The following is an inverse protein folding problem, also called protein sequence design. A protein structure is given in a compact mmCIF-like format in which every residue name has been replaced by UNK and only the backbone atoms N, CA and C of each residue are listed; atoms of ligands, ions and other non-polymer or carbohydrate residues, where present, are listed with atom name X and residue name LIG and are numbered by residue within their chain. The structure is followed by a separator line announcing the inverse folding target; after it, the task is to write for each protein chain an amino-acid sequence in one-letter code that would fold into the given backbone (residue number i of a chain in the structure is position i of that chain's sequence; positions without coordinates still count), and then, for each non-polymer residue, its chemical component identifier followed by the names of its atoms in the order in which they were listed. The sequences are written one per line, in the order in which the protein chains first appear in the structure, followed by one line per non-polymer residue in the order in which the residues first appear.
data_IF_686233334177
#
_entry.id   IF_686233334177
#
_cell.length_a   1.000
_cell.length_b   1.000
_cell.length_c   1.000
_cell.angle_alpha   90.00
_cell.angle_beta   90.00
_cell.angle_gamma   90.00
#
_symmetry.space_group_name_H-M   'P 1'
#
loop_
_entity.id
_entity.type
_entity.pdbx_description
1 polymer ?
#
# COMPACT_ATOMS: atom_id res chain seq x y z
N UNK A 1 3.26 -6.49 -10.60
CA UNK A 1 1.92 -5.77 -10.43
C UNK A 1 2.06 -5.13 -9.25
N UNK A 2 0.94 -3.80 -9.00
CA UNK A 2 0.46 -3.05 -8.19
C UNK A 2 -1.07 -3.50 -7.89
N UNK A 3 -1.34 -4.06 -7.37
CA UNK A 3 -2.80 -4.14 -7.37
C UNK A 3 -3.94 -3.86 -6.29
N UNK A 4 -4.90 -3.98 -5.92
CA UNK A 4 -5.81 -4.02 -4.67
C UNK A 4 -5.93 -3.28 -3.98
N UNK A 5 -5.21 -1.84 -4.14
CA UNK A 5 -5.13 -0.20 -3.19
C UNK A 5 -6.30 0.66 -3.16
N UNK A 6 -6.89 0.56 -4.77
CA UNK A 6 -7.86 1.43 -5.05
C UNK A 6 -9.23 0.48 -4.75
N UNK A 7 -9.17 -1.21 -4.62
CA UNK A 7 -10.42 -2.05 -4.31
C UNK A 7 -11.18 -2.34 -2.76
N UNK A 8 -9.59 -2.17 -2.27
CA UNK A 8 -10.09 -1.77 -0.70
C UNK A 8 -10.12 -0.29 0.00
N UNK A 9 -10.08 0.44 -1.00
CA UNK A 9 -10.34 2.14 -1.02
C UNK A 9 -9.38 2.76 -0.20
N UNK A 10 -8.21 2.19 0.24
CA UNK A 10 -7.54 2.47 1.59
C UNK A 10 -6.72 3.94 1.12
N UNK A 11 -6.56 4.50 0.39
CA UNK A 11 -5.80 5.72 -0.20
C UNK A 11 -6.99 7.01 0.12
N UNK A 12 -7.92 6.30 -0.46
CA UNK A 12 -9.46 6.95 -0.39
C UNK A 12 -10.64 7.12 1.24
N UNK A 13 -9.60 6.18 1.96
CA UNK A 13 -9.80 6.21 3.64
C UNK A 13 -8.71 7.26 4.33
N UNK A 14 -7.77 6.81 3.81
CA UNK A 14 -6.86 8.01 4.67
C UNK A 14 -6.84 9.50 4.44
N UNK A 15 -7.31 9.53 2.90
CA UNK A 15 -7.58 11.16 2.45
C UNK A 15 -9.38 11.51 3.06
N UNK A 16 -10.17 10.79 2.85
CA UNK A 16 -11.33 10.75 4.08
C UNK A 16 -10.53 11.59 5.55
N UNK A 17 -10.34 10.52 6.11
CA UNK A 17 -9.57 10.55 7.42
C UNK A 17 -8.93 12.33 8.24
N UNK A 18 -8.30 12.69 7.08
CA UNK A 18 -7.52 14.02 7.16
C UNK A 18 -8.30 14.78 7.03
N UNK A 19 -9.64 15.41 6.30
CA UNK A 19 -10.03 16.21 6.08
C UNK A 19 -11.25 16.64 7.19
N UNK A 20 -11.27 17.96 7.35
CA UNK A 20 -11.86 18.73 8.46
C UNK A 20 -13.69 17.86 8.59
N UNK A 21 -14.27 17.82 10.20
CA UNK A 21 -15.12 17.20 10.53
C UNK A 21 -16.24 17.06 9.84
N UNK A 22 -16.41 18.67 9.36
CA UNK A 22 -17.43 19.26 8.83
C UNK A 22 -17.94 18.42 7.59
N UNK A 23 -16.59 18.12 6.32
CA UNK A 23 -16.25 17.84 5.16
C UNK A 23 -16.92 16.02 5.49
N UNK A 24 -16.42 15.45 6.65
CA UNK A 24 -16.66 14.45 7.21
C UNK A 24 -17.88 13.84 6.80
N UNK A 25 -18.86 14.61 7.46
CA UNK A 25 -20.31 14.80 7.64
C UNK A 25 -20.99 14.62 6.56
N UNK A 26 -20.27 14.55 5.44
CA UNK A 26 -21.24 14.49 4.00
C UNK A 26 -21.56 12.72 3.78
N UNK A 27 -22.24 12.45 3.19
CA UNK A 27 -22.93 10.72 3.41
C UNK A 27 -21.67 9.98 2.35
N UNK A 28 -21.21 10.29 1.61
CA UNK A 28 -20.50 10.14 0.56
C UNK A 28 -19.13 9.56 0.95
N UNK A 29 -18.68 10.35 2.34
CA UNK A 29 -17.41 10.43 3.10
C UNK A 29 -17.64 9.44 4.22
N UNK A 30 -18.61 9.66 4.69
CA UNK A 30 -19.05 8.78 6.64
C UNK A 30 -18.70 7.30 6.77
N UNK A 31 -19.09 6.54 5.46
CA UNK A 31 -19.14 5.35 5.91
C UNK A 31 -17.90 4.04 5.62
N UNK A 32 -16.99 5.38 5.22
CA UNK A 32 -15.41 4.87 5.06
C UNK A 32 -14.77 4.16 6.05
N UNK A 33 -15.15 4.22 7.55
CA UNK A 33 -14.48 3.42 8.81
C UNK A 33 -15.24 2.23 9.45
N UNK A 34 -16.49 1.80 8.66
CA UNK A 34 -17.21 0.95 9.57
C UNK A 34 -15.89 -0.49 9.22
N UNK A 35 -15.70 -1.05 10.20
CA UNK A 35 -15.03 -2.07 10.02
C UNK A 35 -15.54 -3.18 9.25
N UNK A 36 -16.59 -3.38 9.27
CA UNK A 36 -16.74 -4.80 8.68
C UNK A 36 -17.21 -4.34 7.39
N UNK A 37 -17.15 -3.26 6.65
CA UNK A 37 -16.91 -2.81 5.26
C UNK A 37 -15.76 -2.64 5.13
N UNK A 38 -14.72 -2.34 5.78
CA UNK A 38 -13.13 -2.55 5.84
C UNK A 38 -13.21 -3.99 5.53
N UNK A 39 -12.91 -5.23 6.42
CA UNK A 39 -12.83 -6.45 6.56
C UNK A 39 -13.17 -7.00 5.55
N UNK A 40 -14.77 -7.09 4.73
CA UNK A 40 -15.25 -7.31 3.74
C UNK A 40 -14.17 -7.05 2.56
N UNK A 41 -13.96 -5.89 1.86
CA UNK A 41 -13.18 -5.41 1.03
C UNK A 41 -11.80 -5.71 1.32
N UNK A 42 -10.94 -6.16 2.58
CA UNK A 42 -9.77 -6.91 2.96
C UNK A 42 -10.23 -8.09 2.02
N UNK A 43 -11.05 -9.26 2.77
CA UNK A 43 -11.16 -10.30 2.39
C UNK A 43 -11.43 -10.65 0.86
N UNK A 44 -11.96 -9.57 -0.21
CA UNK A 44 -12.68 -9.80 -1.55
C UNK A 44 -11.09 -9.21 -2.31
N UNK A 45 -10.06 -8.71 -2.07
CA UNK A 45 -9.03 -8.28 -2.30
C UNK A 45 -8.16 -9.25 -2.48
N UNK A 46 -8.48 -10.07 -0.93
CA UNK A 46 -7.30 -11.20 -0.92
C UNK A 46 -7.36 -12.25 -2.06
N UNK A 47 -9.03 -12.40 -2.34
CA UNK A 47 -9.52 -13.17 -3.48
C UNK A 47 -9.21 -12.97 -4.64
N UNK A 48 -9.22 -11.59 -4.89
CA UNK A 48 -9.03 -11.10 -6.64
C UNK A 48 -7.29 -10.89 -6.59
N UNK A 49 -6.45 -11.09 -5.32
CA UNK A 49 -4.97 -10.72 -5.67
C UNK A 49 -4.62 -12.62 -6.32
N UNK A 50 -5.37 -13.63 -5.96
CA UNK A 50 -5.46 -14.61 -5.94
C UNK A 50 -5.78 -14.93 -7.47
N UNK A 51 -6.70 -14.63 -7.59
CA UNK A 51 -7.32 -15.08 -9.23
C UNK A 51 -6.33 -14.32 -10.25
N UNK A 52 -6.63 -13.15 -10.00
CA UNK A 52 -5.22 -11.83 -10.92
C UNK A 52 -4.25 -13.25 -10.98
N UNK A 53 -3.41 -13.67 -9.99
CA UNK A 53 -2.40 -14.32 -10.03
C UNK A 53 -2.31 -15.37 -10.79
N UNK A 54 -3.52 -16.47 -10.41
CA UNK A 54 -3.70 -17.61 -11.33
C UNK A 54 -3.89 -17.61 -12.73
N UNK A 55 -4.38 -15.91 -13.02
CA UNK A 55 -4.94 -15.39 -14.21
C UNK A 55 -3.83 -15.02 -15.02
N UNK A 56 -3.11 -14.48 -14.35
CA UNK A 56 -1.46 -14.52 -15.44
C UNK A 56 -0.90 -15.44 -15.49
N UNK A 57 -0.54 -16.62 -14.58
CA UNK A 57 0.29 -17.45 -14.47
C UNK A 57 -0.47 -19.05 -15.65
N UNK A 58 -1.23 -19.11 -15.98
CA UNK A 58 -2.22 -19.42 -16.93
C UNK A 58 -1.71 -19.08 -18.17
N UNK A 59 -1.87 -17.85 -18.68
CA UNK A 59 -1.66 -16.88 -19.78
C UNK A 59 -0.35 -16.97 -19.97
N UNK A 60 0.41 -17.06 -19.15
CA UNK A 60 2.13 -16.84 -19.54
C UNK A 60 2.81 -17.73 -18.25
N UNK A 61 3.00 -18.87 -19.00
CA UNK A 61 3.48 -20.16 -17.72
C UNK A 61 5.07 -20.02 -17.73
N UNK A 62 5.20 -19.48 -18.62
CA UNK A 62 7.06 -19.33 -18.37
C UNK A 62 7.58 -17.58 -18.05
N UNK A 63 6.28 -16.96 -17.50
CA UNK A 63 6.94 -15.61 -17.24
C UNK A 63 7.03 -15.51 -15.62
N UNK A 64 8.09 -14.51 -15.62
CA UNK A 64 8.21 -14.04 -14.02
C UNK A 64 7.37 -12.89 -13.72
N UNK A 65 6.27 -13.30 -12.36
CA UNK A 65 5.43 -12.26 -11.88
C UNK A 65 5.30 -11.92 -10.95
N UNK A 66 5.58 -10.44 -10.71
CA UNK A 66 6.23 -10.08 -9.31
C UNK A 66 5.10 -9.33 -8.67
N UNK A 67 4.41 -9.57 -7.85
CA UNK A 67 3.45 -8.70 -6.96
C UNK A 67 4.37 -7.50 -6.34
N UNK A 68 4.24 -6.24 -6.14
CA UNK A 68 4.97 -5.06 -5.32
C UNK A 68 3.81 -4.66 -4.58
N UNK A 69 4.26 -4.91 -3.44
CA UNK A 69 3.06 -4.34 -2.46
C UNK A 69 3.50 -2.58 -2.24
N UNK A 70 2.48 -2.38 -0.89
CA UNK A 70 2.41 -0.87 -1.15
C UNK A 70 3.70 0.09 -0.06
N UNK A 71 4.17 1.43 -0.73
CA UNK A 71 5.07 1.40 0.54
C UNK A 71 4.18 1.89 1.28
N UNK A 72 5.08 2.22 2.94
CA UNK A 72 4.65 2.82 4.14
C UNK A 72 4.25 3.97 4.01
N UNK A 73 2.69 4.38 4.37
CA UNK A 73 2.06 5.71 3.97
C UNK A 73 2.48 6.31 5.47
N UNK A 74 1.56 5.51 6.52
CA UNK A 74 1.62 6.28 7.98
C UNK A 74 2.92 6.00 8.83
N UNK A 75 3.29 6.78 9.58
CA UNK A 75 4.15 6.76 10.95
C UNK A 75 4.15 5.47 11.54
N UNK A 76 5.09 4.67 12.60
CA UNK A 76 4.45 4.06 13.29
C UNK A 76 3.52 4.50 14.78
N UNK A 77 3.41 3.57 15.38
CA UNK A 77 2.40 3.54 16.33
C UNK A 77 2.95 4.49 17.37
N UNK A 78 2.33 5.20 18.03
CA UNK A 78 3.40 6.51 18.66
C UNK A 78 3.74 8.10 18.16
N UNK A 79 3.53 8.06 16.58
CA UNK A 79 4.27 9.05 16.22
C UNK A 79 2.63 9.64 15.46
N UNK A 80 2.48 11.14 15.90
CA UNK A 80 1.74 11.97 15.15
C UNK A 80 1.71 12.07 13.72
N UNK A 81 0.38 11.66 13.32
CA UNK A 81 0.05 11.48 11.50
C UNK A 81 -1.10 12.80 11.29
N UNK A 82 -0.46 13.93 11.63
CA UNK A 82 -1.27 14.76 11.66
C UNK A 82 -1.47 15.67 10.18
N UNK A 83 -2.97 15.75 9.39
CA UNK A 83 -3.98 15.82 10.17
C UNK A 83 -4.92 14.70 11.06
N UNK A 84 -4.65 13.46 10.47
CA UNK A 84 -4.76 12.49 11.04
C UNK A 84 -5.06 12.27 12.75
N UNK A 85 -6.32 11.79 12.88
CA UNK A 85 -6.36 11.22 14.15
C UNK A 85 -5.56 10.54 14.43
N UNK A 86 -5.20 9.78 15.90
CA UNK A 86 -4.17 8.63 16.34
C UNK A 86 -5.25 7.45 15.75
N UNK A 87 -6.29 7.53 15.95
CA UNK A 87 -7.56 6.27 15.76
C UNK A 87 -7.66 6.20 14.38
N UNK A 88 -7.81 7.00 13.76
CA UNK A 88 -7.70 6.98 11.71
C UNK A 88 -6.28 6.31 11.48
N UNK A 89 -5.45 6.62 11.89
CA UNK A 89 -4.20 6.38 11.59
C UNK A 89 -3.59 5.04 12.12
N UNK A 90 -4.33 4.59 13.14
CA UNK A 90 -4.57 3.20 13.77
C UNK A 90 -4.98 2.18 12.66
N UNK A 91 -6.22 2.28 12.40
CA UNK A 91 -7.21 1.72 11.31
C UNK A 91 -6.62 1.54 10.27
N UNK A 92 -5.44 2.95 9.58
CA UNK A 92 -5.03 2.98 8.32
C UNK A 92 -3.45 1.95 8.64
N UNK A 93 -3.15 1.92 9.73
CA UNK A 93 -1.92 0.96 9.66
C UNK A 93 -2.46 -0.62 9.63
N UNK A 94 -3.44 -1.04 10.47
CA UNK A 94 -4.19 -2.23 10.27
C UNK A 94 -4.48 -2.35 8.69
N UNK A 95 -5.22 -1.61 8.04
CA UNK A 95 -5.80 -1.92 6.33
C UNK A 95 -3.82 -2.26 5.77
N UNK A 96 -3.19 -1.39 6.17
CA UNK A 96 -1.63 -1.67 4.84
C UNK A 96 -1.30 -3.17 5.52
N UNK A 97 -1.00 -3.14 7.09
CA UNK A 97 -0.67 -4.64 7.35
C UNK A 97 -1.16 -5.83 6.62
N UNK A 98 -2.70 -5.63 6.40
CA UNK A 98 -3.82 -6.95 6.11
C UNK A 98 -3.43 -6.86 4.17
N UNK A 99 -3.57 -5.57 3.84
CA UNK A 99 -2.99 -5.78 1.93
C UNK A 99 -1.72 -6.26 2.25
N UNK A 100 -0.93 -5.70 2.55
CA UNK A 100 0.78 -6.25 2.25
C UNK A 100 0.65 -7.97 2.78
N UNK A 101 0.16 -8.34 4.00
CA UNK A 101 -0.17 -9.94 4.10
C UNK A 101 -0.65 -10.58 2.96
N UNK A 102 -2.08 -10.28 2.69
CA UNK A 102 -3.02 -10.90 1.52
C UNK A 102 -2.08 -10.64 0.06
N UNK A 103 -1.55 -9.49 -0.15
CA UNK A 103 -0.49 -9.51 -1.26
C UNK A 103 0.66 -10.60 -1.35
N UNK A 104 1.50 -10.89 -0.05
CA UNK A 104 2.42 -11.72 -0.02
C UNK A 104 2.11 -13.28 0.15
N UNK A 105 0.73 -13.36 0.69
CA UNK A 105 0.19 -14.94 0.36
C UNK A 105 -0.49 -15.12 -1.02
N UNK A 106 -0.97 -14.32 -1.85
CA UNK A 106 -1.71 -14.64 -3.02
C UNK A 106 -0.32 -14.46 -3.98
N UNK A 107 0.65 -13.92 -4.09
CA UNK A 107 2.36 -14.08 -4.88
C UNK A 107 2.33 -15.51 -4.65
N UNK A 108 2.68 -16.06 -2.82
CA UNK A 108 2.85 -16.97 -2.34
C UNK A 108 1.88 -18.62 -3.14
N UNK A 109 0.83 -18.11 -2.85
CA UNK A 109 -0.22 -19.42 -3.44
C UNK A 109 -0.56 -19.83 -4.87
N UNK A 110 0.16 -18.41 -5.82
CA UNK A 110 0.06 -18.59 -7.11
C UNK A 110 1.22 -18.65 -7.72
N UNK A 111 2.72 -19.27 -7.07
CA UNK A 111 3.89 -19.56 -7.87
C UNK A 111 4.26 -18.07 -8.12
N UNK A 112 4.13 -16.61 -7.63
CA UNK A 112 4.40 -15.75 -8.16
C UNK A 112 5.52 -14.87 -6.93
N UNK A 113 6.20 -14.17 -7.57
CA UNK A 113 7.31 -13.31 -6.21
C UNK A 113 6.75 -11.92 -6.00
N UNK A 114 7.34 -12.02 -4.83
CA UNK A 114 7.27 -10.62 -4.22
C UNK A 114 7.92 -9.65 -3.81
N UNK A 115 7.90 -8.17 -4.52
CA UNK A 115 9.05 -7.16 -4.29
C UNK A 115 8.45 -6.47 -2.79
N UNK A 116 8.86 -6.62 -1.63
CA UNK A 116 8.02 -5.76 -0.62
C UNK A 116 8.49 -4.53 -0.31
N UNK A 117 8.15 -3.95 -1.08
CA UNK A 117 7.92 -2.51 -0.59
C UNK A 117 7.78 -2.22 0.42
N UNK A 118 6.65 -2.40 1.04
CA UNK A 118 5.86 -2.12 2.66
C UNK A 118 7.24 -1.71 3.34
N UNK A 119 8.06 -3.13 3.42
CA UNK A 119 8.83 -3.33 4.36
C UNK A 119 10.30 -2.65 4.55
N UNK A 120 10.70 -2.28 3.59
CA UNK A 120 11.63 -1.62 3.11
C UNK A 120 11.44 0.01 3.43
N UNK A 121 10.12 0.46 3.15
CA UNK A 121 9.98 1.78 3.55
C UNK A 121 9.50 2.31 5.28
N UNK A 122 9.56 1.71 5.47
CA UNK A 122 8.89 1.49 7.00
C UNK A 122 9.59 2.69 7.41
N UNK A 123 10.52 3.23 7.20
CA UNK A 123 11.23 4.79 7.53
C UNK A 123 11.58 5.52 6.70
N UNK A 124 10.98 5.63 5.93
CA UNK A 124 10.34 6.46 4.82
C UNK A 124 8.77 6.99 4.33
N UNK A 125 8.16 6.54 5.53
CA UNK A 125 6.48 7.41 5.44
C UNK A 125 6.45 8.66 5.06
N UNK A 126 5.10 9.08 5.34
CA UNK A 126 5.17 10.47 4.68
C UNK A 126 5.82 11.72 6.04
N UNK A 127 5.30 11.34 6.61
CA UNK A 127 5.76 12.04 8.04
C UNK A 127 7.30 11.80 8.43
N UNK A 128 8.08 11.32 7.75
CA UNK A 128 10.20 10.99 8.03
C UNK A 128 11.15 12.02 7.47
N UNK A 129 11.91 11.65 8.20
CA UNK A 129 12.88 13.05 7.54
C UNK A 129 13.31 13.09 6.03
N UNK A 130 12.89 11.64 5.44
CA UNK A 130 13.50 11.52 3.86
C UNK A 130 12.16 10.21 3.40
N UNK A 131 10.95 11.42 3.42
CA UNK A 131 10.00 10.53 2.69
C UNK A 131 9.95 9.73 1.28
N UNK A 132 9.40 8.41 1.00
CA UNK A 132 9.52 8.12 -0.14
C UNK A 132 7.62 8.08 -0.50
N UNK A 133 7.01 9.11 0.07
CA UNK A 133 5.64 8.99 -0.25
C UNK A 133 4.96 10.41 0.19
N UNK A 134 4.17 11.16 -0.64
CA UNK A 134 3.75 12.32 -0.09
C UNK A 134 3.03 12.14 1.11
N UNK A 135 2.99 13.39 2.35
CA UNK A 135 1.94 12.91 3.04
C UNK A 135 0.81 13.93 3.04
N UNK A 136 -0.33 13.36 3.97
CA UNK A 136 -1.58 14.38 3.38
C UNK A 136 -2.08 15.62 3.26
N UNK A 137 -2.58 16.02 2.45
CA UNK A 137 -2.78 17.41 1.72
C UNK A 137 -3.85 17.77 0.88
N UNK A 138 -4.13 18.50 0.32
CA UNK A 138 -5.17 19.11 -0.93
C UNK A 138 -3.97 18.87 -1.99
N UNK A 139 -4.97 18.31 -3.24
CA UNK A 139 -4.66 18.08 -4.17
C UNK A 139 -4.61 19.65 -4.92
N UNK A 140 -3.10 19.63 -5.42
CA UNK A 140 -2.64 21.08 -6.24
C UNK A 140 -2.11 20.81 -7.47
N UNK A 141 -2.57 21.65 -8.32
CA UNK A 141 -2.11 21.40 -9.60
C UNK A 141 -0.79 21.35 -10.25
N UNK A 142 0.31 20.40 -10.84
CA UNK A 142 1.30 20.66 -10.99
C UNK A 142 2.06 19.77 -9.33
N UNK A 143 1.20 18.84 -8.43
CA UNK A 143 1.89 18.14 -7.46
C UNK A 143 1.56 16.86 -7.27
N UNK A 144 2.83 16.08 -6.87
CA UNK A 144 1.52 14.91 -6.60
C UNK A 144 0.74 14.51 -5.65
N UNK A 145 0.32 14.07 -5.99
CA UNK A 145 -1.19 13.60 -5.13
C UNK A 145 -1.02 12.72 -4.06
N UNK A 146 -1.79 13.44 -3.22
CA UNK A 146 -1.72 13.62 -1.64
C UNK A 146 -1.22 11.75 -1.47
N UNK A 147 -1.03 11.36 -0.25
CA UNK A 147 -0.74 9.59 0.12
C UNK A 147 -0.08 8.64 -1.77
N UNK A 148 0.68 9.50 -2.32
CA UNK A 148 1.05 8.32 -3.42
C UNK A 148 2.93 8.45 -3.01
N UNK A 149 3.26 7.22 -3.60
CA UNK A 149 4.94 7.31 -4.11
C UNK A 149 5.46 9.13 -4.49
N UNK A 150 6.50 9.39 -3.73
CA UNK A 150 7.17 10.72 -4.68
C UNK A 150 8.43 10.23 -5.73
N UNK A 151 9.22 10.85 -6.27
CA UNK A 151 10.35 10.93 -7.32
C UNK A 151 10.84 10.03 -6.76
N UNK A 152 11.58 9.96 -5.58
CA UNK A 152 12.05 9.37 -4.64
C UNK A 152 11.71 7.74 -4.18
N UNK A 153 10.44 7.75 -3.97
CA UNK A 153 10.11 6.54 -3.40
C UNK A 153 9.72 5.66 -5.02
N UNK A 154 9.55 5.78 -6.33
CA UNK A 154 9.31 5.67 -7.40
C UNK A 154 10.57 5.09 -7.82
N UNK A 155 12.04 5.60 -7.98
CA UNK A 155 13.07 5.48 -7.98
C UNK A 155 13.38 4.03 -6.65
N UNK A 156 13.04 3.85 -5.56
CA UNK A 156 13.80 3.49 -4.98
C UNK A 156 12.64 1.88 -4.87
N UNK A 157 11.29 1.74 -5.21
CA UNK A 157 10.47 0.60 -5.70
C UNK A 157 11.12 0.23 -7.43
N UNK A 158 11.87 1.18 -8.26
CA UNK A 158 12.17 0.66 -9.27
C UNK A 158 13.42 -0.46 -8.99
N UNK A 159 14.53 0.50 -8.22
CA UNK A 159 15.23 -0.67 -7.69
C UNK A 159 15.03 -1.48 -7.05
N UNK A 160 14.59 -1.81 -6.22
CA UNK A 160 13.81 -3.22 -5.48
C UNK A 160 13.42 -4.36 -6.80
N UNK A 161 12.78 -3.76 -7.50
CA UNK A 161 12.13 -4.30 -8.76
C UNK A 161 13.38 -4.98 -9.73
N UNK A 162 14.20 -3.90 -9.93
CA UNK A 162 15.70 -4.40 -10.45
C UNK A 162 16.39 -5.24 -9.90
N UNK A 163 16.46 -5.19 -8.58
CA UNK A 163 17.47 -6.14 -7.80
C UNK A 163 16.39 -7.20 -7.48
N UNK A 164 15.41 -7.80 -7.74
CA UNK A 164 14.51 -9.21 -7.73
C UNK A 164 14.84 -9.52 -9.01
N UNK A 165 14.40 -8.53 -10.17
CA UNK A 165 14.78 -9.01 -11.45
C UNK A 165 15.83 -9.79 -12.07
N UNK A 166 16.97 -9.42 -11.54
CA UNK A 166 18.59 -9.39 -11.60
C UNK A 166 19.39 -10.58 -10.96
N UNK A 167 18.31 -10.65 -9.83
CA UNK A 167 19.06 -11.85 -9.46
C UNK A 167 20.17 -12.02 -8.33
N UNK A 168 19.98 -10.80 -7.05
CA UNK A 168 20.82 -10.99 -6.11
C UNK A 168 20.24 -12.12 -5.52
N UNK A 169 20.76 -13.14 -5.75
CA UNK A 169 20.69 -14.38 -4.66
C UNK A 169 21.73 -13.71 -3.49
N UNK A 170 20.51 -13.97 -2.16
CA UNK A 170 21.52 -13.46 -0.90
C UNK A 170 22.52 -15.23 -0.44
N UNK A 171 23.75 -14.79 -1.38
CA UNK A 171 24.67 -15.82 -1.50
C UNK A 171 25.93 -15.33 -0.38
N UNK A 172 26.15 -14.97 0.75
CA UNK A 172 27.05 -14.34 1.35
C UNK A 172 26.76 -14.26 2.94
N UNK A 173 27.17 -15.58 4.03
CA UNK A 173 27.18 -15.74 4.79
C UNK A 173 28.80 -15.80 5.00
N UNK A 174 29.05 -14.98 6.03
CA UNK A 174 30.63 -14.86 6.51
C UNK A 174 30.38 -14.96 8.33
#
# INVERSE_FOLDING_TARGET
MTIGGNDVGYVPLLFAAGLPRVLRALPVLGGRFDTATIDRALAEVADALRDVGRAVRTRAPAARVLFVDYLTLLPPPGTPARPLSDSDAETGRRVADELARSTAEAAADTGCELVGAARHSTAHHGWSAEPWTTRFGLPLPGRPAPLHPNALGMRMVADLVVAQVSGRCGAGSG
#
